data_IF_820287624887
#
_entry.id   IF_820287624887
#
_cell.length_a   1.000
_cell.length_b   1.000
_cell.length_c   1.000
_cell.angle_alpha   90.00
_cell.angle_beta   90.00
_cell.angle_gamma   90.00
#
_symmetry.space_group_name_H-M   'P 1'
#
loop_
_entity.id
_entity.type
_entity.pdbx_description
1 polymer ?
#
# COMPACT_ATOMS: atom_id res chain seq x y z
N UNK A 1 7.12 29.04 22.05
CA UNK A 1 8.27 28.34 23.20
C UNK A 1 7.51 28.02 24.66
N UNK A 2 7.00 28.89 25.52
CA UNK A 2 6.67 29.61 26.89
C UNK A 2 5.24 29.05 27.06
N UNK A 3 4.70 28.47 25.92
CA UNK A 3 2.85 28.09 25.42
C UNK A 3 3.07 26.09 25.59
N UNK A 4 3.99 25.89 25.52
CA UNK A 4 4.25 24.06 25.69
C UNK A 4 4.81 23.96 26.94
N UNK A 5 5.41 24.73 27.47
CA UNK A 5 6.05 24.05 28.86
C UNK A 5 4.84 24.30 30.01
N UNK A 6 3.95 25.02 29.67
CA UNK A 6 2.30 25.08 31.17
C UNK A 6 1.79 24.14 30.42
N UNK A 7 1.58 23.82 28.92
CA UNK A 7 0.55 22.39 28.65
C UNK A 7 1.43 20.98 29.22
N UNK A 8 2.64 21.08 28.88
CA UNK A 8 3.64 19.56 29.96
C UNK A 8 3.53 19.86 31.40
N UNK A 9 3.44 21.09 32.28
CA UNK A 9 4.29 20.72 33.48
C UNK A 9 2.23 20.66 34.32
N UNK A 10 1.10 20.96 33.42
CA UNK A 10 0.05 20.49 33.72
C UNK A 10 -0.54 19.22 33.49
N UNK A 11 0.18 18.37 32.02
CA UNK A 11 -0.08 17.23 32.01
C UNK A 11 0.38 16.17 33.26
N UNK A 12 1.98 16.32 33.18
CA UNK A 12 2.65 16.17 34.38
C UNK A 12 1.89 16.13 35.50
N UNK A 13 1.67 17.23 36.40
CA UNK A 13 0.47 17.04 37.58
C UNK A 13 -0.39 16.54 37.53
N UNK A 14 -1.52 16.34 36.60
CA UNK A 14 -2.74 15.80 36.34
C UNK A 14 -2.54 13.90 36.14
N UNK A 15 -1.19 13.28 35.67
CA UNK A 15 -0.58 12.18 35.68
C UNK A 15 -0.23 11.85 37.14
N UNK A 16 0.78 12.55 37.26
CA UNK A 16 1.09 12.58 39.08
C UNK A 16 -0.01 12.46 40.18
N UNK A 17 -1.37 13.42 39.74
CA UNK A 17 -2.68 13.21 41.04
C UNK A 17 -2.99 11.77 40.55
N UNK A 18 -3.24 11.13 39.39
CA UNK A 18 -3.98 10.00 38.84
C UNK A 18 -3.32 9.16 39.60
N UNK A 19 -1.74 8.93 39.60
CA UNK A 19 -0.65 7.91 40.30
C UNK A 19 -1.28 8.14 41.38
N UNK A 20 -1.07 9.08 42.28
CA UNK A 20 -1.96 9.33 43.63
C UNK A 20 -2.89 8.82 44.17
N UNK A 21 -4.41 8.74 43.84
CA UNK A 21 -5.14 8.48 43.74
C UNK A 21 -5.30 6.94 43.04
N UNK A 22 -4.54 6.46 42.00
CA UNK A 22 -4.81 4.50 42.06
C UNK A 22 -3.80 4.22 43.36
N UNK A 23 -2.94 4.56 43.61
CA UNK A 23 -2.56 4.44 44.86
C UNK A 23 -3.02 4.62 46.26
N UNK A 24 -3.51 5.07 46.56
CA UNK A 24 -4.82 5.77 47.66
C UNK A 24 -5.79 4.63 47.79
N UNK A 25 -6.61 4.13 46.01
CA UNK A 25 -7.71 3.54 46.45
C UNK A 25 -7.18 2.31 46.40
N UNK A 26 -5.72 1.96 46.33
CA UNK A 26 -5.01 0.57 46.03
C UNK A 26 -4.65 -0.16 48.21
N UNK A 27 -4.49 1.21 48.55
CA UNK A 27 -4.15 1.02 49.85
C UNK A 27 -5.62 0.81 50.66
N UNK A 28 -6.75 1.02 50.80
CA UNK A 28 -7.83 1.06 51.23
C UNK A 28 -7.90 -0.41 51.73
N UNK A 29 -8.10 -1.47 50.87
CA UNK A 29 -8.19 -2.45 51.44
C UNK A 29 -6.93 -2.94 52.43
N UNK A 30 -5.98 -2.71 52.75
CA UNK A 30 -5.03 -2.87 53.87
C UNK A 30 -5.91 -2.29 55.06
N UNK A 31 -6.60 -1.35 55.14
CA UNK A 31 -7.19 -0.65 56.86
C UNK A 31 -8.50 -1.01 56.60
N UNK A 32 -9.10 -2.13 55.51
CA UNK A 32 -10.88 -2.07 55.62
C UNK A 32 -10.94 -3.37 54.42
N UNK A 33 -10.80 -4.58 55.23
CA UNK A 33 -10.59 -5.68 54.17
C UNK A 33 -12.42 -5.96 53.30
N UNK A 34 -13.14 -5.41 54.23
CA UNK A 34 -14.36 -5.75 53.56
C UNK A 34 -14.44 -4.83 52.13
N UNK A 35 -14.20 -3.61 51.95
CA UNK A 35 -13.90 -2.61 50.72
C UNK A 35 -13.27 -3.59 49.67
N UNK A 36 -12.36 -4.34 49.94
CA UNK A 36 -11.57 -5.38 49.17
C UNK A 36 -11.91 -6.19 47.61
N UNK A 37 -13.33 -6.72 47.71
CA UNK A 37 -14.12 -6.85 47.00
C UNK A 37 -14.44 -5.21 46.01
N UNK A 38 -15.12 -4.47 46.16
CA UNK A 38 -15.08 -3.31 46.06
C UNK A 38 -14.35 -2.63 44.99
N UNK A 39 -12.95 -2.56 45.46
CA UNK A 39 -11.24 -2.07 44.76
C UNK A 39 -11.33 -3.14 44.15
N UNK A 40 -11.72 -4.52 43.87
CA UNK A 40 -10.69 -5.09 43.08
C UNK A 40 -11.94 -5.18 41.28
N UNK A 41 -13.13 -4.96 41.90
CA UNK A 41 -13.88 -4.60 40.78
C UNK A 41 -14.11 -3.40 40.07
N UNK A 42 -14.02 -2.69 40.80
CA UNK A 42 -13.05 -1.20 40.31
C UNK A 42 -12.05 -1.01 39.63
N UNK A 43 -11.49 -1.91 40.26
CA UNK A 43 -9.98 -1.87 39.35
C UNK A 43 -10.23 -2.69 37.98
N UNK A 44 -10.31 -4.01 38.13
CA UNK A 44 -11.44 -4.48 36.21
C UNK A 44 -11.74 -3.84 35.81
N UNK A 45 -12.68 -2.67 36.22
CA UNK A 45 -13.72 -1.98 35.57
C UNK A 45 -12.59 -0.81 34.96
N UNK A 46 -12.03 -0.27 35.55
CA UNK A 46 -10.58 0.42 34.89
C UNK A 46 -9.73 0.09 33.92
N UNK A 47 -9.05 -1.42 34.46
CA UNK A 47 -8.59 -1.93 33.26
C UNK A 47 -9.11 -2.19 31.92
N UNK A 48 -10.12 -2.76 31.85
CA UNK A 48 -11.39 -2.65 30.81
C UNK A 48 -11.30 -1.43 29.96
N UNK A 49 -11.66 -0.42 30.52
CA UNK A 49 -11.73 1.35 30.22
C UNK A 49 -10.44 1.22 29.38
N UNK A 50 -9.37 1.41 30.39
CA UNK A 50 -8.05 1.85 29.61
C UNK A 50 -7.49 1.13 28.71
N UNK A 51 -7.98 -0.36 28.62
CA UNK A 51 -7.11 -1.39 27.82
C UNK A 51 -6.81 -0.98 26.40
N UNK A 52 -7.44 0.20 25.38
CA UNK A 52 -6.81 0.49 24.26
C UNK A 52 -5.94 1.68 24.36
N UNK A 53 -6.19 1.95 25.51
CA UNK A 53 -4.67 3.00 26.01
C UNK A 53 -3.40 2.54 25.93
N UNK A 54 -3.29 1.53 26.38
CA UNK A 54 -2.11 0.35 27.09
C UNK A 54 -1.92 -0.16 25.92
N UNK A 55 -2.77 -0.79 25.02
CA UNK A 55 -2.52 -1.30 23.56
C UNK A 55 -1.77 -0.34 22.93
N UNK A 56 -2.07 1.01 22.91
CA UNK A 56 -1.83 2.04 21.77
C UNK A 56 -0.69 2.37 22.31
N UNK A 57 0.16 2.16 23.53
CA UNK A 57 1.41 2.63 24.58
C UNK A 57 2.47 1.29 23.93
N UNK A 58 1.67 0.35 23.92
CA UNK A 58 2.32 -1.19 23.58
C UNK A 58 2.89 -0.97 22.39
N UNK A 59 2.17 -0.74 21.81
CA UNK A 59 2.12 -0.66 20.06
C UNK A 59 3.27 0.06 19.58
N UNK A 60 3.04 1.43 20.45
CA UNK A 60 4.19 2.56 19.76
C UNK A 60 5.58 2.32 20.41
N UNK A 61 5.89 1.16 21.43
CA UNK A 61 6.89 0.43 21.52
C UNK A 61 7.65 -0.98 20.32
N UNK A 62 6.56 -1.36 19.92
CA UNK A 62 6.66 -2.23 18.66
C UNK A 62 6.82 -1.29 17.30
N UNK A 63 5.97 -0.35 17.18
CA UNK A 63 6.48 0.22 16.25
C UNK A 63 7.99 0.91 15.97
N UNK A 64 8.37 1.30 17.41
CA UNK A 64 9.84 1.97 17.35
C UNK A 64 10.96 0.78 16.76
N UNK A 65 10.28 -0.65 17.77
CA UNK A 65 11.23 -1.21 18.30
C UNK A 65 11.75 -2.31 16.36
N UNK A 66 10.53 -2.42 16.43
CA UNK A 66 10.24 -3.34 15.30
C UNK A 66 10.30 -2.67 13.91
N UNK A 67 10.31 -1.32 13.33
CA UNK A 67 10.70 -0.59 12.46
C UNK A 67 9.13 -1.28 11.71
N UNK A 68 8.01 -1.77 11.80
CA UNK A 68 7.44 -1.90 10.77
C UNK A 68 7.41 -0.83 9.99
N UNK A 69 7.08 0.61 10.02
CA UNK A 69 7.32 1.41 9.16
C UNK A 69 7.96 2.48 9.84
N UNK A 70 8.76 3.65 9.02
CA UNK A 70 9.40 4.78 8.91
C UNK A 70 8.43 6.21 8.88
N UNK A 71 8.86 7.18 9.40
CA UNK A 71 7.89 8.24 8.79
C UNK A 71 8.68 8.53 7.35
N UNK A 72 7.65 8.76 5.98
CA UNK A 72 8.01 8.84 4.67
C UNK A 72 7.61 7.69 4.28
N UNK A 73 6.98 6.46 5.21
CA UNK A 73 6.88 5.20 4.24
C UNK A 73 5.40 5.28 3.56
N UNK A 74 5.33 4.57 2.65
CA UNK A 74 3.58 4.33 2.28
C UNK A 74 3.12 3.51 3.05
N UNK A 75 1.92 3.46 2.95
CA UNK A 75 1.66 2.00 4.27
C UNK A 75 -0.09 1.87 4.06
N UNK A 76 -0.22 0.69 4.27
CA UNK A 76 -1.83 0.35 4.45
C UNK A 76 -2.05 -0.45 5.19
N UNK A 77 -2.84 0.12 6.47
CA UNK A 77 -3.33 -0.22 7.49
C UNK A 77 -4.95 -1.02 7.22
N UNK A 78 -5.28 -1.96 7.22
CA UNK A 78 -6.39 -2.57 7.28
C UNK A 78 -6.85 -1.90 5.80
N UNK A 79 -7.79 -0.73 5.82
CA UNK A 79 -8.75 -0.30 4.38
C UNK A 79 -8.27 1.02 4.39
N UNK A 80 -7.25 1.62 5.47
CA UNK A 80 -6.41 2.85 5.51
C UNK A 80 -5.31 2.82 4.57
N UNK A 81 -5.16 3.49 3.78
CA UNK A 81 -3.71 3.73 2.88
C UNK A 81 -3.36 5.66 3.64
N UNK A 82 -1.90 5.77 3.22
CA UNK A 82 -1.02 6.88 3.58
C UNK A 82 0.22 7.04 3.56
N UNK A 83 0.65 8.40 3.89
CA UNK A 83 2.41 8.33 3.87
C UNK A 83 2.35 8.52 5.34
N UNK A 84 3.32 7.59 6.28
CA UNK A 84 3.58 8.05 7.11
C UNK A 84 4.10 9.71 7.69
N UNK A 85 3.15 10.29 8.53
CA UNK A 85 3.69 12.09 8.51
C UNK A 85 3.89 12.08 9.62
N UNK A 86 3.91 11.31 10.99
CA UNK A 86 4.30 11.66 12.05
C UNK A 86 3.87 10.10 12.92
N UNK A 87 4.78 9.59 14.31
CA UNK A 87 4.33 8.83 14.76
C UNK A 87 4.37 8.75 16.12
N UNK A 88 3.43 9.13 16.92
CA UNK A 88 3.68 9.50 18.22
C UNK A 88 2.92 8.83 19.31
N UNK A 89 2.94 8.64 20.54
CA UNK A 89 2.75 7.86 21.71
C UNK A 89 1.66 7.26 21.76
N UNK A 90 0.51 7.27 21.46
CA UNK A 90 -0.67 6.87 21.72
C UNK A 90 -1.47 6.60 19.83
N UNK A 91 -1.30 7.55 18.80
CA UNK A 91 -1.34 7.91 17.61
C UNK A 91 -0.32 8.27 16.58
N UNK A 92 -0.34 7.53 15.70
CA UNK A 92 0.05 8.40 14.14
C UNK A 92 -0.48 8.36 13.55
N UNK A 93 0.26 9.47 12.33
CA UNK A 93 -0.56 10.57 11.28
C UNK A 93 -0.43 9.68 9.82
N UNK A 94 -1.32 9.54 9.12
CA UNK A 94 -1.12 9.16 7.39
C UNK A 94 -1.46 10.63 6.67
N UNK A 95 -0.89 10.71 6.10
CA UNK A 95 -1.25 11.55 4.84
C UNK A 95 -2.01 10.82 4.08
N UNK A 96 -3.51 10.67 3.86
CA UNK A 96 -4.27 9.90 3.47
C UNK A 96 -3.77 9.45 1.67
N UNK A 97 -3.45 8.81 1.33
CA UNK A 97 -3.79 8.12 -0.45
C UNK A 97 -5.00 7.30 -0.60
N UNK A 98 -5.50 8.20 -1.68
CA UNK A 98 -6.32 7.88 -2.48
C UNK A 98 -6.84 6.43 -2.95
N UNK A 99 -7.46 5.36 -2.88
CA UNK A 99 -7.83 3.73 -3.45
C UNK A 99 -8.93 4.44 -4.40
N UNK A 100 -8.45 3.36 -5.46
CA UNK A 100 -9.65 2.76 -6.91
C UNK A 100 -9.66 3.94 -7.57
N UNK A 101 -10.60 4.26 -8.11
CA UNK A 101 -11.27 5.11 -9.61
C UNK A 101 -10.62 6.28 -8.95
N UNK A 102 -10.99 6.72 -7.91
CA UNK A 102 -11.07 8.76 -7.19
C UNK A 102 -9.23 8.89 -7.03
N UNK A 103 -8.28 8.81 -8.08
CA UNK A 103 -7.42 9.76 -7.68
C UNK A 103 -5.96 8.68 -7.05
N UNK A 104 -6.60 7.18 -7.50
CA UNK A 104 -5.89 6.33 -6.50
C UNK A 104 -4.52 6.63 -6.49
N UNK A 105 -3.50 6.25 -5.51
CA UNK A 105 -2.43 6.76 -5.06
C UNK A 105 -1.93 8.01 -5.54
N UNK A 106 -2.48 9.00 -5.42
CA UNK A 106 -2.22 10.28 -5.28
C UNK A 106 -2.96 10.65 -3.91
N UNK A 107 -1.97 11.97 -3.31
CA UNK A 107 -2.79 12.76 -1.63
C UNK A 107 -3.99 12.93 -2.04
N UNK A 108 -4.90 12.45 -0.88
CA UNK A 108 -6.19 13.80 -0.94
C UNK A 108 -6.21 15.13 -0.67
N UNK A 109 -5.01 15.42 0.65
CA UNK A 109 -4.96 16.21 1.08
C UNK A 109 -5.59 16.11 2.38
N UNK A 110 -6.02 15.14 2.86
CA UNK A 110 -6.59 14.55 4.36
C UNK A 110 -5.63 14.19 5.09
N UNK A 111 -5.69 14.09 6.60
CA UNK A 111 -4.82 13.66 7.40
C UNK A 111 -5.67 12.41 8.49
N UNK A 112 -5.20 11.43 8.79
CA UNK A 112 -5.92 10.31 9.07
C UNK A 112 -5.06 10.23 10.93
N UNK A 113 -5.47 10.11 11.44
CA UNK A 113 -5.36 10.02 13.01
C UNK A 113 -5.98 8.56 13.27
N UNK A 114 -4.99 7.82 13.50
CA UNK A 114 -4.77 6.38 13.70
C UNK A 114 -4.08 5.91 15.04
N UNK A 115 -5.23 5.22 16.06
CA UNK A 115 -4.43 5.14 17.72
C UNK A 115 -3.66 3.79 17.21
N UNK A 116 -2.52 4.02 17.74
CA UNK A 116 -0.98 2.97 17.41
C UNK A 116 -1.64 1.18 17.79
N UNK A 117 -2.56 0.77 18.80
CA UNK A 117 -2.99 -0.31 18.87
C UNK A 117 -3.80 -1.22 17.45
N UNK A 118 -4.00 -0.07 16.36
CA UNK A 118 -4.35 -0.71 14.81
C UNK A 118 -3.92 -0.91 14.12
N UNK A 119 -2.00 -1.31 14.73
CA UNK A 119 -1.06 -1.90 13.75
C UNK A 119 -0.64 -3.25 14.86
N UNK A 120 -1.75 -3.76 15.53
CA UNK A 120 -2.09 -4.95 16.44
C UNK A 120 -3.21 -5.94 16.04
N UNK A 121 -3.75 -4.94 15.66
CA UNK A 121 -5.16 -5.48 15.17
C UNK A 121 -5.38 -5.84 13.78
N UNK A 122 -4.62 -4.96 12.63
CA UNK A 122 -4.91 -5.37 11.07
C UNK A 122 -3.58 -5.57 10.76
N UNK A 123 -3.95 -6.06 9.50
CA UNK A 123 -2.22 -6.10 8.94
C UNK A 123 -1.85 -5.01 8.37
N UNK A 124 -0.78 -5.01 8.53
CA UNK A 124 0.47 -3.61 8.15
C UNK A 124 1.14 -4.06 6.28
N UNK A 125 0.95 -3.30 5.62
CA UNK A 125 1.83 -3.17 4.62
C UNK A 125 2.34 -2.24 4.32
N UNK A 126 3.63 -2.40 4.11
CA UNK A 126 4.22 -1.36 3.71
C UNK A 126 4.63 -1.36 2.35
N UNK A 127 4.23 -0.29 1.34
CA UNK A 127 5.15 -0.52 0.34
C UNK A 127 5.97 0.09 -0.08
N UNK A 128 7.10 1.36 1.12
CA UNK A 128 8.36 1.56 0.97
C UNK A 128 9.02 0.25 1.52
N UNK A 129 9.28 -0.75 1.97
CA UNK A 129 9.73 -1.80 2.59
C UNK A 129 9.20 -3.11 1.87
N UNK A 130 9.89 -3.16 0.77
CA UNK A 130 9.56 -4.40 -0.12
C UNK A 130 10.30 -5.56 -0.04
N UNK A 131 11.55 -5.62 0.52
CA UNK A 131 12.13 -6.96 0.60
C UNK A 131 12.96 -6.88 1.54
N UNK A 132 13.06 -8.40 2.27
CA UNK A 132 13.95 -8.49 3.09
C UNK A 132 15.30 -9.58 2.67
N UNK A 133 16.37 -8.54 3.02
CA UNK A 133 18.08 -9.57 2.77
C UNK A 133 18.52 -9.71 4.21
N UNK A 134 18.87 -10.85 4.02
CA UNK A 134 19.63 -11.19 5.46
C UNK A 134 18.65 -10.62 6.63
N UNK A 135 17.33 -10.75 6.88
CA UNK A 135 16.96 -10.57 7.84
C UNK A 135 16.78 -9.03 8.56
N UNK A 136 16.93 -7.92 7.30
CA UNK A 136 16.80 -6.82 7.02
C UNK A 136 15.97 -6.21 6.36
N UNK A 137 15.06 -5.31 6.74
CA UNK A 137 14.45 -4.72 5.48
C UNK A 137 14.93 -3.46 4.85
N UNK A 138 14.90 -3.19 3.71
CA UNK A 138 15.35 -2.62 2.38
C UNK A 138 14.46 -1.44 2.12
N UNK A 139 14.34 -0.21 2.16
CA UNK A 139 13.90 0.77 1.81
C UNK A 139 13.80 1.35 -0.03
N UNK A 140 12.31 0.39 -0.49
CA UNK A 140 12.30 0.45 -2.09
C UNK A 140 11.67 1.95 -2.43
N UNK A 141 12.36 2.33 -3.52
CA UNK A 141 11.52 3.29 -3.77
C UNK A 141 10.96 2.63 -5.14
N UNK A 142 10.60 1.52 -5.47
CA UNK A 142 10.01 0.33 -6.61
C UNK A 142 9.38 -0.44 -6.21
N UNK A 143 8.31 -0.96 -6.69
CA UNK A 143 7.43 -2.32 -6.71
C UNK A 143 6.94 -2.86 -8.04
N UNK A 144 6.73 -4.00 -8.05
CA UNK A 144 5.97 -4.70 -9.59
C UNK A 144 4.47 -4.14 -8.75
N UNK A 145 3.74 -3.69 -10.38
CA UNK A 145 2.30 -3.23 -10.42
C UNK A 145 1.99 -3.68 -11.53
N UNK A 146 0.44 -3.78 -11.50
CA UNK A 146 -0.07 -4.40 -12.62
C UNK A 146 -1.16 -3.57 -13.26
N UNK A 147 -1.04 -3.64 -14.63
CA UNK A 147 -2.39 -3.10 -15.97
C UNK A 147 -3.20 -4.05 -16.03
N UNK A 148 -4.38 -4.01 -16.10
CA UNK A 148 -5.44 -4.74 -16.40
C UNK A 148 -6.19 -4.19 -17.66
N UNK A 149 -5.98 -4.52 -18.66
CA UNK A 149 -7.03 -3.98 -20.17
C UNK A 149 -7.82 -4.97 -20.34
N UNK A 150 -9.21 -4.44 -20.78
CA UNK A 150 -10.08 -5.00 -21.33
C UNK A 150 -9.60 -5.31 -22.92
N UNK A 151 -9.60 -6.48 -23.70
CA UNK A 151 -9.65 -5.71 -24.96
C UNK A 151 -11.24 -6.74 -25.44
N UNK A 152 -11.31 -6.47 -26.97
CA UNK A 152 -12.94 -6.94 -27.32
C UNK A 152 -12.15 -8.52 -28.32
N UNK A 153 -13.35 -9.66 -27.70
CA UNK A 153 -13.18 -11.17 -28.93
C UNK A 153 -12.31 -10.79 -30.33
N UNK A 154 -13.05 -9.83 -30.83
CA UNK A 154 -12.59 -9.66 -32.19
C UNK A 154 -11.33 -9.26 -32.21
N UNK A 155 -10.04 -8.88 -31.58
CA UNK A 155 -8.92 -8.31 -31.48
C UNK A 155 -7.88 -9.52 -31.36
N UNK A 156 -6.77 -9.47 -32.31
CA UNK A 156 -6.05 -10.54 -32.95
C UNK A 156 -4.91 -10.45 -31.12
N UNK A 157 -5.38 -11.16 -30.66
CA UNK A 157 -4.81 -11.36 -28.91
C UNK A 157 -3.70 -11.67 -28.73
N UNK A 158 -2.98 -12.57 -29.93
CA UNK A 158 -1.74 -12.32 -29.53
C UNK A 158 -0.56 -11.08 -29.99
N UNK A 159 -1.40 -10.70 -31.05
CA UNK A 159 -0.85 -9.37 -31.66
C UNK A 159 -0.55 -7.71 -30.20
N UNK A 160 -1.84 -7.81 -29.64
CA UNK A 160 -2.26 -7.32 -28.58
C UNK A 160 -1.21 -7.62 -27.49
N UNK A 161 -1.12 -8.83 -27.00
CA UNK A 161 -0.11 -9.08 -26.31
C UNK A 161 1.03 -8.84 -26.26
N UNK A 162 1.58 -9.33 -27.85
CA UNK A 162 3.05 -8.48 -27.79
C UNK A 162 3.08 -6.93 -27.88
N UNK A 163 1.79 -6.18 -28.49
CA UNK A 163 2.15 -4.74 -28.16
C UNK A 163 1.81 -4.20 -26.81
N UNK A 164 1.63 -4.38 -26.20
CA UNK A 164 1.24 -4.46 -24.41
C UNK A 164 2.64 -4.72 -23.90
N UNK A 165 3.26 -5.72 -24.38
CA UNK A 165 4.49 -6.38 -23.72
C UNK A 165 5.94 -5.33 -24.23
N UNK A 166 5.60 -4.85 -25.10
CA UNK A 166 6.61 -3.76 -26.17
C UNK A 166 6.36 -2.01 -25.26
N UNK A 167 4.99 -1.96 -25.30
CA UNK A 167 4.82 -0.96 -24.68
C UNK A 167 5.62 -0.78 -22.92
N UNK A 168 5.20 -1.49 -22.08
CA UNK A 168 5.98 -1.86 -20.97
C UNK A 168 7.23 -2.21 -20.71
N UNK A 169 7.58 -2.24 -21.93
CA UNK A 169 9.38 -2.97 -21.90
C UNK A 169 10.23 -1.53 -22.08
N UNK A 170 9.21 -0.35 -22.84
CA UNK A 170 9.75 0.91 -22.89
C UNK A 170 9.41 1.58 -22.07
N UNK A 171 8.55 1.83 -21.63
CA UNK A 171 7.52 2.29 -20.16
C UNK A 171 8.86 2.09 -19.21
N UNK A 172 8.87 1.11 -18.62
CA UNK A 172 9.80 0.13 -17.48
C UNK A 172 10.85 0.61 -17.55
N UNK A 173 11.69 0.94 -19.02
CA UNK A 173 13.01 0.58 -18.93
C UNK A 173 14.06 1.00 -17.84
N UNK A 174 13.17 2.76 -17.68
CA UNK A 174 14.34 3.21 -17.48
C UNK A 174 14.44 3.37 -15.56
N UNK A 175 12.96 2.81 -14.88
CA UNK A 175 12.54 1.91 -13.73
C UNK A 175 13.87 0.94 -13.22
N UNK A 176 13.89 0.40 -14.86
CA UNK A 176 14.36 -1.31 -14.36
C UNK A 176 16.12 -1.02 -13.83
N UNK A 177 16.57 0.15 -14.49
CA UNK A 177 17.82 0.06 -14.87
C UNK A 177 17.71 1.06 -13.40
N UNK A 178 17.17 2.03 -13.14
CA UNK A 178 17.22 2.87 -11.66
C UNK A 178 17.27 1.92 -10.28
N UNK A 179 16.14 0.84 -10.46
CA UNK A 179 16.44 -0.16 -9.67
C UNK A 179 17.22 -0.84 -9.78
N UNK A 180 18.18 -2.13 -10.92
CA UNK A 180 19.38 -2.59 -10.74
C UNK A 180 20.77 -1.77 -10.21
N UNK A 181 20.34 -0.22 -9.92
CA UNK A 181 22.08 0.48 -10.06
C UNK A 181 21.47 0.68 -8.08
N UNK A 182 20.40 0.71 -7.58
CA UNK A 182 20.26 0.95 -6.23
C UNK A 182 20.50 -0.66 -5.61
N UNK A 183 20.11 -1.88 -6.31
CA UNK A 183 19.71 -2.95 -5.48
C UNK A 183 20.71 -4.25 -5.62
N UNK A 184 21.68 -3.76 -6.69
CA UNK A 184 23.02 -4.48 -7.06
C UNK A 184 23.73 -5.66 -6.23
N UNK A 185 23.80 -4.95 -4.89
CA UNK A 185 24.44 -5.40 -3.78
C UNK A 185 23.56 -6.02 -3.05
N UNK A 186 21.88 -5.81 -2.71
CA UNK A 186 21.03 -6.39 -1.64
C UNK A 186 19.57 -7.08 -1.98
N UNK A 187 19.38 -7.27 -3.40
CA UNK A 187 18.26 -7.54 -3.48
C UNK A 187 18.04 -8.33 -4.86
N UNK A 188 18.97 -9.58 -4.93
CA UNK A 188 19.15 -10.11 -6.14
C UNK A 188 17.57 -10.84 -6.48
N UNK A 189 16.86 -11.34 -6.27
CA UNK A 189 16.10 -11.80 -6.26
C UNK A 189 14.92 -10.92 -6.76
N UNK A 190 14.49 -9.49 -6.35
CA UNK A 190 14.29 -8.28 -7.49
C UNK A 190 14.55 -8.44 -8.32
N UNK A 191 16.12 -8.25 -8.75
CA UNK A 191 16.33 -8.11 -9.65
C UNK A 191 16.31 -8.69 -11.22
N UNK A 192 16.32 -9.99 -10.50
CA UNK A 192 16.03 -11.43 -11.58
C UNK A 192 14.47 -11.42 -11.78
N UNK A 193 13.95 -10.99 -10.88
CA UNK A 193 12.56 -11.14 -11.26
C UNK A 193 12.03 -9.98 -12.36
N UNK A 194 12.59 -8.64 -12.20
CA UNK A 194 12.87 -7.15 -12.43
C UNK A 194 12.81 -7.74 -14.05
N UNK A 195 14.18 -8.21 -14.17
CA UNK A 195 14.53 -8.61 -15.73
C UNK A 195 13.85 -9.90 -16.64
N UNK A 196 13.06 -10.47 -15.92
CA UNK A 196 11.83 -11.57 -16.59
C UNK A 196 10.38 -10.70 -16.49
N UNK A 197 10.01 -9.76 -16.11
CA UNK A 197 9.23 -8.50 -16.38
C UNK A 197 9.73 -8.09 -17.33
N UNK A 198 8.68 -7.75 -18.14
CA UNK A 198 7.20 -7.22 -18.10
C UNK A 198 6.58 -8.50 -18.78
N UNK A 199 5.93 -8.98 -17.76
CA UNK A 199 4.83 -10.33 -18.54
C UNK A 199 3.28 -10.00 -18.73
N UNK A 200 2.70 -10.55 -19.95
CA UNK A 200 1.67 -9.99 -19.75
C UNK A 200 0.92 -11.64 -19.69
N UNK A 201 0.12 -11.71 -19.14
CA UNK A 201 -1.12 -12.66 -19.23
C UNK A 201 -2.85 -12.62 -20.29
N UNK A 202 -3.15 -13.35 -20.24
CA UNK A 202 -4.34 -13.23 -21.23
C UNK A 202 -5.35 -14.24 -19.70
N UNK A 203 -6.35 -13.16 -19.53
CA UNK A 203 -7.45 -13.82 -18.60
C UNK A 203 -8.75 -13.63 -19.23
N UNK A 204 -9.26 -14.71 -19.34
CA UNK A 204 -11.07 -14.61 -19.82
C UNK A 204 -12.34 -14.63 -18.37
N UNK A 205 -13.34 -13.96 -18.69
CA UNK A 205 -14.00 -13.84 -17.49
C UNK A 205 -15.34 -13.99 -18.31
N UNK A 206 -16.16 -14.66 -18.57
CA UNK A 206 -17.36 -14.53 -19.07
C UNK A 206 -16.99 -14.34 -20.68
N UNK A 207 -17.95 -13.42 -21.53
CA UNK A 207 -17.69 -13.21 -22.44
C UNK A 207 -16.03 -11.82 -22.31
N UNK A 208 -15.40 -11.21 -21.59
CA UNK A 208 -14.49 -10.58 -21.50
C UNK A 208 -13.51 -11.32 -21.62
N UNK A 209 -12.61 -10.19 -21.85
CA UNK A 209 -10.99 -10.89 -22.36
C UNK A 209 -9.77 -9.74 -22.05
N UNK A 210 -9.65 -10.05 -21.16
CA UNK A 210 -7.99 -8.98 -19.97
C UNK A 210 -7.03 -9.18 -20.26
N UNK A 211 -6.09 -8.51 -20.95
CA UNK A 211 -4.78 -8.14 -21.03
C UNK A 211 -4.08 -7.76 -19.61
N UNK A 212 -3.94 -8.97 -18.35
CA UNK A 212 -3.00 -8.55 -17.50
C UNK A 212 -1.63 -7.94 -17.68
N UNK A 213 -0.45 -7.23 -17.82
CA UNK A 213 0.61 -6.70 -17.67
C UNK A 213 1.49 -6.25 -16.22
N UNK A 214 2.37 -7.38 -16.01
CA UNK A 214 3.11 -6.73 -14.90
C UNK A 214 4.21 -5.85 -15.25
N UNK A 215 4.37 -5.09 -14.83
CA UNK A 215 6.20 -3.78 -14.52
C UNK A 215 6.28 -3.28 -13.52
N UNK A 216 7.73 -2.61 -13.17
CA UNK A 216 7.93 -2.14 -12.23
C UNK A 216 7.55 -1.03 -12.42
N UNK A 217 7.23 -0.04 -11.37
CA UNK A 217 7.01 0.94 -11.06
C UNK A 217 7.54 2.02 -10.08
N UNK A 218 7.24 2.96 -9.71
CA UNK A 218 8.29 3.55 -8.69
C UNK A 218 6.67 3.67 -7.36
N UNK A 219 6.53 3.76 -5.97
CA UNK A 219 5.80 3.32 -5.51
C UNK A 219 5.05 4.81 -4.86
N UNK A 220 5.64 6.05 -5.39
CA UNK A 220 5.07 7.12 -6.08
C UNK A 220 4.62 7.87 -6.96
N UNK A 221 3.26 8.24 -7.81
CA UNK A 221 3.34 8.72 -9.19
C UNK A 221 3.36 7.41 -9.96
N UNK A 222 3.11 6.01 -9.59
CA UNK A 222 2.64 4.97 -10.56
C UNK A 222 1.27 4.87 -11.34
N UNK A 223 0.11 5.92 -10.91
CA UNK A 223 -1.01 5.63 -11.45
C UNK A 223 -0.45 6.83 -12.75
N UNK A 224 0.13 7.70 -12.98
CA UNK A 224 0.32 8.39 -14.31
C UNK A 224 1.22 7.72 -15.08
N UNK A 225 1.56 5.99 -14.74
CA UNK A 225 2.58 5.39 -15.63
C UNK A 225 1.25 4.60 -15.59
N UNK A 226 0.36 3.98 -15.28
CA UNK A 226 -0.64 3.12 -15.57
C UNK A 226 -1.65 3.86 -16.55
N UNK A 227 -1.77 5.39 -16.60
CA UNK A 227 -2.22 6.14 -17.21
C UNK A 227 -2.00 6.36 -18.98
N UNK A 228 -0.87 6.40 -18.68
CA UNK A 228 0.31 6.39 -20.25
C UNK A 228 0.00 4.89 -20.79
N UNK A 229 0.79 3.94 -20.02
CA UNK A 229 0.42 2.74 -20.14
C UNK A 229 -1.22 2.58 -21.17
N UNK A 230 -1.63 2.39 -20.47
CA UNK A 230 -3.47 2.37 -20.87
C UNK A 230 -3.85 3.58 -22.23
N UNK A 231 -3.22 4.70 -22.01
CA UNK A 231 -3.66 5.30 -23.42
C UNK A 231 -2.81 4.94 -24.45
N UNK A 232 -1.60 4.75 -24.40
CA UNK A 232 -0.66 4.06 -25.43
C UNK A 232 -1.62 2.92 -26.04
N UNK A 233 -1.44 1.70 -25.10
CA UNK A 233 -2.09 0.61 -25.62
C UNK A 233 -3.34 0.83 -26.20
N UNK A 234 -4.24 1.95 -25.89
CA UNK A 234 -5.81 2.07 -26.48
C UNK A 234 -5.68 2.33 -28.02
N UNK A 235 -4.70 3.48 -28.12
CA UNK A 235 -4.27 4.38 -29.20
C UNK A 235 -3.48 3.13 -30.25
N UNK A 236 -2.66 2.44 -30.26
CA UNK A 236 -2.13 1.36 -30.55
C UNK A 236 -3.05 0.01 -31.13
N UNK A 237 -3.68 0.10 -29.99
CA UNK A 237 -4.77 -1.48 -30.55
C UNK A 237 -6.25 -1.15 -31.61
N UNK A 238 -6.48 0.06 -31.75
CA UNK A 238 -7.06 0.53 -32.81
C UNK A 238 -6.56 0.44 -34.52
N UNK A 239 -5.27 1.04 -34.22
CA UNK A 239 -4.53 0.60 -35.50
C UNK A 239 -4.29 -0.86 -35.70
N UNK A 240 -4.45 -1.50 -34.83
CA UNK A 240 -4.40 -2.94 -35.33
C UNK A 240 -5.62 -3.60 -35.70
N UNK A 241 -6.54 -3.07 -35.19
CA UNK A 241 -7.90 -3.07 -35.64
C UNK A 241 -8.46 -2.95 -36.83
N UNK A 242 -8.11 -1.64 -37.02
CA UNK A 242 -8.38 -1.13 -38.79
C UNK A 242 -7.29 -2.16 -39.25
N UNK A 243 -5.56 -2.23 -39.87
CA UNK A 243 -4.80 -3.29 -40.16
C UNK A 243 -5.39 -4.59 -40.38
N UNK A 244 -5.77 -5.27 -39.76
CA UNK A 244 -6.74 -6.47 -39.56
C UNK A 244 -7.67 -6.54 -40.48
N UNK A 245 -8.65 -5.70 -39.94
CA UNK A 245 -9.80 -5.54 -40.84
C UNK A 245 -9.07 -5.26 -42.71
N UNK A 246 -8.75 -4.24 -42.82
CA UNK A 246 -8.23 -4.06 -44.05
C UNK A 246 -7.47 -5.51 -44.97
N UNK A 247 -6.29 -6.26 -43.77
CA UNK A 247 -5.94 -7.14 -44.57
C UNK A 247 -7.36 -8.63 -45.12
N UNK A 248 -8.10 -8.54 -44.05
CA UNK A 248 -9.40 -9.65 -44.07
C UNK A 248 -10.12 -9.11 -45.67
N UNK A 249 -10.19 -7.81 -46.08
CA UNK A 249 -10.92 -7.28 -47.38
C UNK A 249 -10.13 -7.05 -47.77
N UNK A 250 -8.87 -7.08 -48.28
CA UNK A 250 -8.09 -7.43 -49.75
C UNK A 250 -7.69 -9.30 -49.56
N UNK A 251 -7.79 -9.85 -48.31
CA UNK A 251 -7.97 -11.68 -49.17
C UNK A 251 -9.17 -11.74 -49.53
N UNK A 252 -10.77 -11.45 -49.29
CA UNK A 252 -12.00 -11.88 -49.99
C UNK A 252 -11.53 -10.86 -51.37
N UNK A 253 -10.86 -9.82 -51.18
CA UNK A 253 -11.10 -9.48 -53.04
C UNK A 253 -10.12 -10.61 -54.07
N UNK A 254 -8.76 -11.38 -53.25
CA UNK A 254 -8.23 -11.93 -54.06
C UNK A 254 -8.71 -13.77 -54.21
N UNK A 255 -9.38 -13.84 -53.74
CA UNK A 255 -10.60 -14.82 -54.24
C UNK A 255 -10.96 -15.41 -55.32
N UNK A 256 -10.00 -15.95 -56.39
CA UNK A 256 -10.87 -16.08 -58.00
C UNK A 256 -12.39 -16.64 -57.79
N UNK A 257 -12.92 -15.86 -58.24
CA UNK A 257 -14.62 -16.67 -58.48
C UNK A 257 -14.14 -18.40 -59.16
N UNK A 258 -14.60 -19.12 -58.60
CA UNK A 258 -14.64 -20.18 -59.26
C UNK A 258 -15.78 -20.45 -59.92
N UNK A 259 -15.66 -20.11 -61.36
CA UNK A 259 -17.13 -19.99 -62.60
C UNK A 259 -17.00 -22.01 -62.57
N UNK A 260 -18.27 -22.15 -62.03
CA UNK A 260 -18.76 -23.88 -62.24
C UNK A 260 -18.85 -24.02 -63.95
#
# INVERSE_FOLDING_TARGET
MRKNNKVMVVTLLMALAVIAVTILVLLIPLFNPQLAVYVTIMALASMVALQKYVASLAAFFVLRFSKLFEVNDRVRIGTLKGDVSHIGLLHFLLDEVGEGEKFGGELTGRILHIPNHMVLDQPVLNFSQNFTVKGQFLACGYMFDEVRLQVSANTPLRKAQSLLEDILRQEDKNFRQQARKLYVLDAPTFLDEADEAPRVMVFAEGEKVFLVGKFVAPVRGRNNMKSAITLRFLEEVVHLKETAGLSELKQSQEQPIKTA
#
